data_IF_415924019436
#
_entry.id   IF_415924019436
#
_cell.length_a   1.000
_cell.length_b   1.000
_cell.length_c   1.000
_cell.angle_alpha   90.00
_cell.angle_beta   90.00
_cell.angle_gamma   90.00
#
_symmetry.space_group_name_H-M   'P 1'
#
loop_
_entity.id
_entity.type
_entity.pdbx_description
1 polymer ?
#
# COMPACT_ATOMS: atom_id res chain seq x y z
N UNK A 1 11.74 9.90 -23.90
CA UNK A 1 10.64 10.56 -23.30
C UNK A 1 11.87 10.72 -22.23
N UNK A 2 11.77 12.42 -22.09
CA UNK A 2 12.66 13.34 -20.85
C UNK A 2 11.92 13.93 -19.61
N UNK A 3 11.13 13.28 -18.93
CA UNK A 3 10.92 13.78 -17.66
C UNK A 3 11.38 15.04 -16.90
N UNK A 4 10.78 16.11 -16.69
CA UNK A 4 11.11 16.75 -15.79
C UNK A 4 10.65 16.75 -14.37
N UNK A 5 11.26 17.50 -13.52
CA UNK A 5 10.85 17.22 -12.08
C UNK A 5 9.40 17.71 -11.66
N UNK A 6 8.77 18.50 -12.70
CA UNK A 6 7.26 19.49 -12.43
C UNK A 6 6.64 18.56 -13.14
N UNK A 7 6.69 17.14 -14.54
CA UNK A 7 6.15 16.71 -14.75
C UNK A 7 6.31 14.87 -13.59
N UNK A 8 6.97 15.23 -13.14
CA UNK A 8 7.09 13.93 -12.15
C UNK A 8 6.25 13.72 -11.13
N UNK A 9 6.35 15.86 -10.51
CA UNK A 9 5.68 16.14 -9.26
C UNK A 9 3.99 16.03 -9.77
N UNK A 10 3.88 16.55 -10.65
CA UNK A 10 2.58 16.27 -11.28
C UNK A 10 1.56 15.08 -11.33
N UNK A 11 2.76 13.49 -11.64
CA UNK A 11 1.82 12.78 -12.22
C UNK A 11 2.00 12.09 -10.25
N UNK A 12 2.86 12.56 -9.48
CA UNK A 12 3.26 11.55 -7.97
C UNK A 12 2.47 12.14 -7.31
N UNK A 13 1.87 13.75 -7.36
CA UNK A 13 1.28 14.13 -6.48
C UNK A 13 -0.59 13.16 -6.15
N UNK A 14 -1.14 13.02 -7.33
CA UNK A 14 -2.38 12.04 -7.13
C UNK A 14 -1.97 11.29 -6.65
N UNK A 15 -1.05 10.24 -6.80
CA UNK A 15 -0.71 9.28 -6.74
C UNK A 15 -0.43 9.09 -4.95
N UNK A 16 0.69 10.24 -4.39
CA UNK A 16 1.00 10.45 -3.55
C UNK A 16 -0.64 10.77 -2.32
N UNK A 17 -1.62 12.04 -2.73
CA UNK A 17 -2.96 12.00 -2.29
C UNK A 17 -3.96 10.71 -2.51
N UNK A 18 -3.82 9.56 -3.31
CA UNK A 18 -4.56 8.85 -3.02
C UNK A 18 -4.22 7.32 -1.46
N UNK A 19 -3.50 7.66 -1.58
CA UNK A 19 -2.25 6.60 -0.66
C UNK A 19 -2.51 7.41 0.75
N UNK A 20 -2.36 8.64 0.85
CA UNK A 20 -2.41 9.15 2.01
C UNK A 20 -4.11 9.49 2.75
N UNK A 21 -5.04 9.83 1.79
CA UNK A 21 -6.61 9.61 1.92
C UNK A 21 -7.14 8.29 2.57
N UNK A 22 -6.34 7.11 1.69
CA UNK A 22 -6.57 5.64 2.13
C UNK A 22 -5.81 5.65 4.01
N UNK A 23 -4.84 6.25 4.34
CA UNK A 23 -4.36 6.25 5.48
C UNK A 23 -5.38 7.21 6.57
N UNK A 24 -6.03 8.15 5.95
CA UNK A 24 -6.47 9.03 6.84
C UNK A 24 -8.07 8.32 7.07
N UNK A 25 -8.42 7.43 6.10
CA UNK A 25 -9.95 6.96 6.61
C UNK A 25 -9.70 5.47 7.67
N UNK A 26 -8.63 4.76 7.65
CA UNK A 26 -8.16 3.74 8.23
C UNK A 26 -7.96 4.16 10.23
N UNK A 27 -7.44 5.83 9.73
CA UNK A 27 -7.37 6.44 10.98
C UNK A 27 -8.55 6.72 11.64
N UNK A 28 -9.70 7.91 10.61
CA UNK A 28 -10.54 8.23 10.95
C UNK A 28 -11.76 6.43 11.06
N UNK A 29 -11.83 6.20 10.79
CA UNK A 29 -12.33 4.42 10.99
C UNK A 29 -12.40 4.48 12.30
N UNK A 30 -10.90 4.53 13.27
CA UNK A 30 -10.30 3.99 14.53
C UNK A 30 -10.86 4.85 15.20
N UNK A 31 -10.92 5.87 15.07
CA UNK A 31 -10.80 6.95 16.22
C UNK A 31 -12.83 7.03 16.58
N UNK A 32 -13.25 6.80 15.52
CA UNK A 32 -15.08 6.25 15.96
C UNK A 32 -15.05 5.58 16.42
N UNK A 33 -14.75 3.83 15.76
CA UNK A 33 -14.77 3.31 16.82
C UNK A 33 -14.08 2.75 18.27
N UNK A 34 -13.36 3.97 18.78
CA UNK A 34 -12.85 4.27 19.53
C UNK A 34 -13.45 4.93 20.92
N UNK A 35 -14.31 5.26 20.40
CA UNK A 35 -15.53 6.27 20.98
C UNK A 35 -16.81 5.80 21.20
N UNK A 36 -17.13 4.21 20.08
CA UNK A 36 -17.88 2.77 20.59
C UNK A 36 -17.73 1.93 21.76
N UNK A 37 -16.77 1.76 21.41
CA UNK A 37 -16.07 0.74 22.47
C UNK A 37 -14.65 0.01 22.09
N UNK A 38 -14.02 -0.16 23.60
CA UNK A 38 -12.65 -1.40 23.17
C UNK A 38 -13.45 -2.78 22.56
N UNK A 39 -14.15 -3.09 22.71
CA UNK A 39 -13.89 -4.43 22.00
C UNK A 39 -14.50 -4.13 20.44
N UNK A 40 -14.93 -2.95 20.04
CA UNK A 40 -15.27 -2.75 18.71
C UNK A 40 -14.23 -2.29 18.10
N UNK A 41 -13.18 -1.37 18.67
CA UNK A 41 -11.60 -0.79 18.35
C UNK A 41 -10.91 -2.36 18.20
N UNK A 42 -10.66 -3.34 18.92
CA UNK A 42 -10.27 -4.35 18.95
C UNK A 42 -10.83 -5.09 17.98
N UNK A 43 -11.66 -5.59 17.86
CA UNK A 43 -12.34 -6.53 16.43
C UNK A 43 -11.91 -5.46 15.28
N UNK A 44 -12.18 -4.27 15.53
CA UNK A 44 -11.81 -3.81 13.85
C UNK A 44 -10.38 -3.76 13.42
N UNK A 45 -9.68 -4.04 14.26
CA UNK A 45 -8.38 -3.87 14.27
C UNK A 45 -7.32 -5.66 13.49
N UNK A 46 -8.24 -6.91 14.75
CA UNK A 46 -8.22 -7.90 14.09
C UNK A 46 -9.11 -8.46 12.28
N UNK A 47 -10.28 -7.51 12.35
CA UNK A 47 -10.75 -7.70 10.97
C UNK A 47 -9.70 -6.94 9.71
N UNK A 48 -9.76 -5.82 10.37
CA UNK A 48 -8.99 -5.04 9.52
C UNK A 48 -7.44 -5.48 8.93
N UNK A 49 -6.86 -6.17 9.63
CA UNK A 49 -5.80 -7.47 9.45
C UNK A 49 -5.91 -8.39 8.47
N UNK A 50 -7.03 -9.06 8.54
CA UNK A 50 -7.69 -9.87 7.59
C UNK A 50 -8.35 -9.42 6.85
N UNK A 51 -9.03 -8.18 6.41
CA UNK A 51 -9.30 -7.97 5.28
C UNK A 51 -7.73 -7.01 4.49
N UNK A 52 -6.99 -6.38 4.73
CA UNK A 52 -5.98 -6.52 4.36
C UNK A 52 -5.22 -7.45 3.71
N UNK A 53 -4.62 -8.06 4.47
CA UNK A 53 -4.19 -9.95 3.60
C UNK A 53 -4.74 -9.97 2.37
N UNK A 54 -6.17 -9.91 2.51
CA UNK A 54 -7.07 -10.19 1.36
C UNK A 54 -6.91 -9.25 -0.09
N UNK A 55 -6.86 -7.59 0.34
CA UNK A 55 -6.93 -6.43 -0.52
C UNK A 55 -5.34 -6.71 -1.16
N UNK A 56 -4.35 -7.12 -0.60
CA UNK A 56 -2.91 -7.15 -0.88
C UNK A 56 -3.09 -8.02 -2.12
N UNK A 57 -3.99 -9.11 -2.18
CA UNK A 57 -3.74 -9.90 -3.19
C UNK A 57 -3.52 -9.27 -4.67
N UNK A 58 -5.26 -8.65 -4.34
CA UNK A 58 -5.96 -7.22 -5.78
C UNK A 58 -4.57 -6.68 -5.64
N UNK A 59 -4.00 -5.75 -4.69
CA UNK A 59 -3.39 -4.85 -4.96
C UNK A 59 -2.31 -5.26 -5.52
N UNK A 60 -1.50 -6.41 -5.50
CA UNK A 60 -0.51 -7.05 -6.04
C UNK A 60 -0.48 -7.19 -7.55
N UNK A 61 -1.58 -7.73 -7.62
CA UNK A 61 -2.09 -7.96 -9.09
C UNK A 61 -2.12 -6.40 -10.47
N UNK A 62 -2.64 -5.36 -9.33
CA UNK A 62 -2.94 -4.03 -10.08
C UNK A 62 -1.48 -3.29 -10.40
N UNK A 63 -0.44 -3.91 -9.73
CA UNK A 63 0.73 -3.59 -10.06
C UNK A 63 1.57 -4.19 -11.36
N UNK A 64 1.25 -5.55 -11.67
CA UNK A 64 1.32 -5.87 -12.76
C UNK A 64 0.47 -5.47 -14.11
N UNK A 65 -0.47 -5.23 -13.54
CA UNK A 65 -1.73 -4.78 -14.39
C UNK A 65 -0.98 -3.28 -14.71
N UNK A 66 -0.82 -2.62 -14.08
CA UNK A 66 -0.04 -1.11 -14.45
C UNK A 66 1.67 -1.44 -14.87
N UNK A 67 1.83 -1.92 -14.73
CA UNK A 67 3.29 -2.43 -15.43
C UNK A 67 3.07 -2.71 -16.93
N UNK A 68 2.04 -3.78 -17.14
CA UNK A 68 1.61 -3.98 -18.63
C UNK A 68 0.87 -3.06 -19.41
N UNK A 69 -0.09 -2.20 -18.73
CA UNK A 69 -0.41 -0.53 -19.62
C UNK A 69 0.53 0.06 -19.66
N UNK A 70 1.67 0.57 -18.89
CA UNK A 70 2.41 1.57 -18.84
C UNK A 70 3.33 1.39 -20.07
N UNK A 71 3.86 -0.37 -20.07
CA UNK A 71 4.33 -0.85 -21.22
C UNK A 71 3.81 -0.21 -23.26
N UNK A 72 2.75 -0.55 -22.79
CA UNK A 72 1.87 -0.68 -23.80
C UNK A 72 1.68 0.72 -24.15
N UNK A 73 1.56 1.61 -23.27
CA UNK A 73 1.48 3.05 -23.74
C UNK A 73 2.61 3.72 -23.98
N UNK A 74 4.19 3.46 -23.23
CA UNK A 74 5.01 3.49 -23.93
C UNK A 74 5.24 3.30 -25.58
N UNK A 75 4.88 2.03 -25.89
CA UNK A 75 5.02 1.31 -26.91
C UNK A 75 3.93 1.97 -28.32
N UNK A 76 3.36 3.68 -27.92
CA UNK A 76 2.08 3.97 -28.61
C UNK A 76 1.52 2.66 -29.26
N UNK A 77 1.10 1.83 -28.35
CA UNK A 77 0.20 0.66 -28.54
C UNK A 77 -1.01 0.77 -27.51
N UNK A 78 -2.01 1.88 -27.88
CA UNK A 78 -3.18 1.95 -26.91
C UNK A 78 -4.37 0.96 -27.43
N UNK A 79 -4.47 0.80 -28.46
CA UNK A 79 -5.42 0.08 -28.77
C UNK A 79 -5.33 -1.14 -27.67
N UNK A 80 -4.12 -1.97 -27.82
CA UNK A 80 -3.70 -2.41 -26.77
C UNK A 80 -3.50 -2.44 -25.11
N UNK A 81 -3.00 -1.32 -25.06
CA UNK A 81 -3.62 -0.91 -23.87
C UNK A 81 -5.39 -1.08 -22.92
N UNK A 82 -5.89 -0.92 -23.92
CA UNK A 82 -7.48 -0.88 -23.66
C UNK A 82 -7.58 -2.02 -23.05
N UNK A 83 -7.43 -3.10 -23.99
CA UNK A 83 -7.44 -4.47 -23.95
C UNK A 83 -7.10 -5.19 -22.87
N UNK A 84 -5.80 -4.90 -22.49
CA UNK A 84 -5.06 -5.65 -21.23
C UNK A 84 -5.15 -4.62 -20.11
N UNK A 85 -6.45 -3.68 -19.96
CA UNK A 85 -7.03 -2.88 -19.07
C UNK A 85 -8.40 -4.31 -18.81
N UNK A 86 -9.20 -4.36 -19.81
CA UNK A 86 -10.18 -5.04 -19.55
C UNK A 86 -9.92 -6.33 -19.16
N UNK A 87 -8.53 -6.80 -19.66
CA UNK A 87 -8.43 -8.53 -18.66
C UNK A 87 -8.28 -8.35 -17.00
N UNK A 88 -7.66 -7.09 -16.97
CA UNK A 88 -7.24 -6.66 -15.53
C UNK A 88 -8.52 -6.53 -14.57
N UNK A 89 -9.20 -5.82 -15.03
CA UNK A 89 -10.92 -5.76 -14.53
C UNK A 89 -11.48 -6.92 -14.06
N UNK A 90 -11.45 -7.72 -15.27
CA UNK A 90 -12.57 -8.94 -15.48
C UNK A 90 -11.65 -9.88 -14.20
N UNK A 91 -10.41 -9.98 -14.36
CA UNK A 91 -9.49 -10.80 -13.56
C UNK A 91 -9.67 -10.18 -11.97
N UNK A 92 -9.82 -8.99 -11.49
CA UNK A 92 -10.07 -8.42 -10.50
C UNK A 92 -11.26 -8.26 -9.59
N UNK A 93 -12.28 -8.15 -11.24
CA UNK A 93 -13.82 -8.47 -10.51
C UNK A 93 -14.07 -9.54 -10.19
N UNK A 94 -13.65 -10.64 -10.68
CA UNK A 94 -13.85 -12.03 -10.57
C UNK A 94 -13.42 -12.20 -9.31
N UNK A 95 -11.89 -11.67 -8.88
CA UNK A 95 -11.34 -11.91 -7.72
C UNK A 95 -12.09 -11.67 -6.84
N UNK A 96 -12.64 -10.36 -6.91
CA UNK A 96 -13.41 -9.94 -5.46
C UNK A 96 -14.60 -10.62 -5.20
N UNK A 97 -15.16 -10.81 -6.65
CA UNK A 97 -16.36 -11.79 -6.01
C UNK A 97 -15.94 -13.17 -4.86
N UNK A 98 -15.06 -13.76 -5.73
CA UNK A 98 -14.24 -15.23 -5.00
C UNK A 98 -14.01 -14.78 -3.54
N UNK A 99 -13.17 -13.76 -3.25
CA UNK A 99 -12.83 -13.42 -1.79
C UNK A 99 -14.00 -12.82 -0.93
N UNK A 100 -15.16 -12.22 -1.59
CA UNK A 100 -16.31 -11.51 -0.85
C UNK A 100 -17.20 -13.36 -0.56
N UNK A 101 -17.07 -14.27 -1.36
CA UNK A 101 -17.83 -15.23 -1.20
C UNK A 101 -16.85 -16.07 -0.35
N UNK A 102 -15.62 -16.32 -0.52
CA UNK A 102 -14.84 -16.91 0.50
C UNK A 102 -14.99 -16.46 2.51
N UNK A 103 -15.09 -14.77 2.05
CA UNK A 103 -14.94 -14.22 3.40
C UNK A 103 -16.15 -14.45 4.43
N UNK A 104 -17.42 -14.38 3.56
CA UNK A 104 -18.98 -14.67 4.02
C UNK A 104 -19.34 -16.25 4.69
N UNK A 105 -18.43 -17.10 3.51
CA UNK A 105 -18.60 -18.78 3.68
C UNK A 105 -17.60 -19.20 4.52
N UNK A 106 -16.61 -19.16 4.44
CA UNK A 106 -15.50 -19.51 5.45
C UNK A 106 -14.92 -18.82 6.64
N UNK A 107 -14.94 -17.66 6.31
CA UNK A 107 -14.27 -16.80 7.50
C UNK A 107 -15.42 -17.26 9.29
N UNK A 108 -16.48 -16.99 9.11
CA UNK A 108 -17.26 -17.40 10.44
C UNK A 108 -16.30 -18.68 11.13
N UNK A 109 -16.09 -19.84 10.15
CA UNK A 109 -15.78 -20.86 10.94
C UNK A 109 -14.45 -21.23 11.20
N UNK A 110 -13.40 -20.23 10.36
CA UNK A 110 -12.10 -20.10 10.84
C UNK A 110 -12.00 -19.26 11.50
N UNK A 111 -12.40 -18.08 11.94
CA UNK A 111 -12.71 -17.59 13.31
C UNK A 111 -13.46 -17.94 14.73
N UNK A 112 -14.16 -18.65 14.57
CA UNK A 112 -14.80 -19.10 15.53
C UNK A 112 -13.29 -20.18 16.07
N UNK A 113 -12.72 -20.95 15.55
CA UNK A 113 -11.65 -21.44 16.08
C UNK A 113 -10.46 -20.45 16.46
N UNK A 114 -10.00 -19.22 16.46
CA UNK A 114 -8.89 -18.61 16.35
C UNK A 114 -9.44 -17.61 17.59
N UNK A 115 -10.53 -16.94 17.94
CA UNK A 115 -11.07 -16.09 18.85
C UNK A 115 -12.02 -16.35 20.14
N UNK A 116 -11.17 -16.48 21.14
CA UNK A 116 -11.93 -17.14 22.25
C UNK A 116 -13.21 -16.07 23.29
N UNK A 117 -12.90 -15.40 23.12
CA UNK A 117 -14.29 -13.89 23.53
C UNK A 117 -15.45 -14.28 22.70
N UNK A 118 -16.64 -14.43 22.83
CA UNK A 118 -17.34 -14.38 22.04
C UNK A 118 -18.32 -13.09 21.57
N UNK A 119 -18.05 -12.10 21.96
CA UNK A 119 -17.99 -10.52 22.21
C UNK A 119 -17.17 -10.26 20.89
N UNK A 120 -16.31 -10.17 20.81
CA UNK A 120 -14.96 -9.88 19.84
C UNK A 120 -15.02 -11.11 18.97
N UNK A 121 -15.70 -12.18 19.06
CA UNK A 121 -15.96 -12.98 17.55
C UNK A 121 -17.21 -12.28 16.82
N UNK A 122 -17.75 -11.94 17.32
CA UNK A 122 -19.58 -11.31 16.86
C UNK A 122 -19.08 -9.89 16.33
N UNK A 123 -18.47 -9.16 17.12
CA UNK A 123 -18.23 -7.82 16.56
C UNK A 123 -17.13 -7.83 15.22
N UNK A 124 -16.20 -8.85 15.04
CA UNK A 124 -15.12 -9.55 13.87
C UNK A 124 -16.03 -9.50 12.66
N UNK A 125 -17.21 -10.51 13.09
CA UNK A 125 -18.42 -11.01 12.32
C UNK A 125 -18.79 -9.99 11.10
N UNK A 126 -19.52 -9.30 12.55
CA UNK A 126 -20.87 -8.03 11.66
C UNK A 126 -19.71 -7.03 11.11
N UNK A 127 -18.29 -6.97 11.19
CA UNK A 127 -17.37 -6.24 10.44
C UNK A 127 -17.09 -6.80 9.12
N UNK A 128 -16.70 -7.87 9.20
CA UNK A 128 -16.59 -8.59 7.94
C UNK A 128 -17.39 -9.01 6.99
N UNK A 129 -18.89 -8.78 7.51
CA UNK A 129 -20.10 -9.40 6.63
C UNK A 129 -20.24 -8.41 5.69
N UNK A 130 -20.38 -6.86 6.55
CA UNK A 130 -20.14 -5.49 5.45
C UNK A 130 -18.87 -4.96 4.97
N UNK A 131 -18.24 -5.25 5.39
CA UNK A 131 -16.39 -5.08 4.83
C UNK A 131 -15.77 -5.48 3.46
N UNK A 132 -16.38 -7.02 3.61
CA UNK A 132 -16.27 -7.83 2.06
C UNK A 132 -16.72 -7.45 0.89
N UNK A 133 -18.16 -6.83 1.30
CA UNK A 133 -18.62 -6.03 0.33
C UNK A 133 -17.94 -4.84 -0.39
N UNK A 134 -17.03 -4.40 0.39
CA UNK A 134 -15.76 -3.17 -0.46
C UNK A 134 -15.18 -3.91 -1.17
N UNK A 135 -14.47 -5.53 -1.51
CA UNK A 135 -13.87 -5.71 -2.27
C UNK A 135 -14.49 -5.30 -3.89
N UNK A 136 -15.69 -5.64 -3.35
CA UNK A 136 -16.34 -5.75 -4.98
C UNK A 136 -16.21 -4.21 -6.16
N UNK A 137 -15.73 -3.18 -5.01
CA UNK A 137 -15.74 -1.66 -5.46
C UNK A 137 -14.26 -1.40 -5.63
N UNK A 138 -13.61 -1.47 -4.30
CA UNK A 138 -11.98 -1.81 -4.02
C UNK A 138 -11.03 -2.57 -5.55
N UNK A 139 -11.28 -3.35 -5.54
CA UNK A 139 -10.72 -3.80 -6.66
C UNK A 139 -11.05 -3.58 -8.25
N UNK A 140 -12.11 -3.05 -8.94
CA UNK A 140 -12.52 -2.53 -9.38
C UNK A 140 -11.75 -1.22 -9.88
N UNK A 141 -11.76 -0.46 -8.69
CA UNK A 141 -10.91 0.84 -8.29
C UNK A 141 -9.70 0.65 -8.53
N UNK A 142 -9.19 -0.26 -8.11
CA UNK A 142 -7.56 -0.69 -8.41
C UNK A 142 -7.16 -1.15 -9.89
N UNK A 143 -7.81 -1.56 -10.80
CA UNK A 143 -7.52 -1.86 -12.12
C UNK A 143 -7.87 0.08 -12.71
N UNK A 144 -8.78 0.46 -12.44
CA UNK A 144 -8.46 1.89 -13.24
C UNK A 144 -7.80 2.84 -12.74
N UNK A 145 -7.27 2.49 -11.10
CA UNK A 145 -5.74 3.40 -10.52
C UNK A 145 -5.05 3.06 -11.43
N UNK A 146 -4.58 1.35 -11.77
CA UNK A 146 -3.56 0.66 -12.57
C UNK A 146 -3.44 1.34 -13.56
N UNK A 147 -5.21 1.53 -14.41
CA UNK A 147 -4.55 2.00 -15.89
C UNK A 147 -5.08 3.73 -15.89
N UNK A 148 -5.36 4.34 -15.05
CA UNK A 148 -4.48 6.25 -14.82
C UNK A 148 -2.89 6.20 -14.74
N UNK A 149 -2.26 5.63 -13.94
CA UNK A 149 -1.02 5.66 -13.56
C UNK A 149 0.01 4.66 -14.95
N UNK A 150 -0.70 3.75 -15.32
CA UNK A 150 -0.06 3.17 -16.27
C UNK A 150 -0.23 4.09 -17.60
N UNK A 151 -1.09 5.01 -18.21
CA UNK A 151 -1.17 5.95 -18.96
C UNK A 151 -0.69 7.02 -18.56
N UNK A 152 -0.38 7.71 -17.24
CA UNK A 152 0.02 8.98 -16.98
C UNK A 152 -0.65 10.01 -17.04
N UNK A 153 -2.04 9.79 -16.48
CA UNK A 153 -3.00 10.72 -16.20
C UNK A 153 -3.75 10.69 -14.93
N UNK A 154 -3.01 10.87 -14.43
CA UNK A 154 -3.15 10.70 -12.61
C UNK A 154 -3.91 11.18 -12.29
N UNK A 155 -4.24 12.55 -12.49
CA UNK A 155 -4.93 13.49 -11.80
C UNK A 155 -6.89 13.12 -11.34
N UNK A 156 -7.48 12.34 -11.91
CA UNK A 156 -8.49 11.83 -11.32
C UNK A 156 -8.13 10.85 -10.15
N UNK A 157 -7.30 10.72 -9.99
CA UNK A 157 -6.99 9.79 -8.37
C UNK A 157 -7.06 10.59 -7.21
N UNK A 158 -6.72 11.89 -7.30
CA UNK A 158 -6.79 13.23 -6.23
C UNK A 158 -8.28 13.41 -6.11
N UNK A 159 -9.47 13.08 -6.67
CA UNK A 159 -10.70 13.79 -7.00
C UNK A 159 -11.23 12.54 -6.38
N UNK A 160 -11.06 11.01 -6.72
CA UNK A 160 -11.69 10.01 -6.22
C UNK A 160 -11.10 9.64 -4.63
N UNK A 161 -10.10 10.10 -4.49
CA UNK A 161 -9.50 9.90 -3.00
C UNK A 161 -10.20 11.29 -2.09
N UNK A 162 -10.05 12.49 -2.47
CA UNK A 162 -11.15 13.25 -1.92
C UNK A 162 -12.39 13.34 -1.35
N UNK A 163 -12.90 12.50 -2.60
CA UNK A 163 -14.21 11.77 -2.11
C UNK A 163 -14.46 10.91 -1.55
N UNK A 164 -13.40 9.88 -1.46
CA UNK A 164 -13.75 8.66 -0.14
C UNK A 164 -14.05 9.27 1.16
N UNK A 165 -12.60 10.54 0.94
CA UNK A 165 -12.58 10.94 2.59
C UNK A 165 -14.37 11.79 2.90
N UNK A 166 -14.78 12.62 2.34
CA UNK A 166 -15.72 13.30 2.60
C UNK A 166 -16.82 12.43 1.94
N UNK A 167 -17.22 10.75 2.04
CA UNK A 167 -18.16 10.60 1.98
C UNK A 167 -17.73 9.21 3.67
N UNK A 168 -16.48 8.88 3.31
CA UNK A 168 -15.97 8.21 4.74
C UNK A 168 -16.86 8.55 6.33
N UNK A 169 -16.64 10.10 6.22
CA UNK A 169 -16.19 11.02 7.87
C UNK A 169 -17.88 11.32 7.75
N UNK A 170 -19.06 11.86 7.03
CA UNK A 170 -19.96 11.87 7.60
C UNK A 170 -20.92 10.70 7.28
N UNK A 171 -20.78 9.51 6.99
CA UNK A 171 -20.95 8.19 6.47
C UNK A 171 -20.83 7.44 8.14
N UNK A 172 -19.39 7.46 8.79
CA UNK A 172 -19.54 7.38 9.96
C UNK A 172 -20.08 7.73 10.97
N UNK A 173 -19.56 8.88 10.78
CA UNK A 173 -20.87 9.83 12.01
C UNK A 173 -22.12 9.01 11.57
N UNK A 174 -22.80 9.06 10.93
CA UNK A 174 -24.57 9.03 10.88
C UNK A 174 -24.74 7.69 11.11
N UNK A 175 -24.05 6.89 10.59
CA UNK A 175 -23.94 5.11 10.45
C UNK A 175 -23.76 4.85 12.30
N UNK A 176 -22.34 4.70 12.75
CA UNK A 176 -22.39 4.66 14.19
C UNK A 176 -23.30 4.97 15.06
N UNK A 177 -23.34 6.83 15.05
CA UNK A 177 -23.83 7.29 15.80
C UNK A 177 -25.36 7.47 15.79
N UNK A 178 -25.30 8.11 15.03
CA UNK A 178 -27.24 8.59 14.53
C UNK A 178 -27.68 7.20 14.51
N UNK A 179 -27.49 6.15 13.55
CA UNK A 179 -28.15 4.97 13.25
C UNK A 179 -28.21 3.99 14.29
N UNK A 180 -26.81 4.04 14.66
CA UNK A 180 -26.47 2.54 16.41
C UNK A 180 -25.79 1.30 15.59
N UNK A 181 -25.97 1.43 13.95
CA UNK A 181 -24.98 0.62 13.69
C UNK A 181 -23.42 -0.11 14.19
N UNK A 182 -22.87 0.44 15.10
CA UNK A 182 -21.66 0.22 15.78
C UNK A 182 -20.55 0.08 14.77
N UNK A 183 -19.80 -1.16 15.01
CA UNK A 183 -19.15 -1.44 13.96
C UNK A 183 -19.52 -1.71 12.74
N UNK A 184 -20.51 -2.31 12.51
CA UNK A 184 -20.87 -2.91 11.40
C UNK A 184 -21.06 -1.44 10.20
N UNK A 185 -21.37 -0.34 10.98
CA UNK A 185 -21.31 1.10 10.49
C UNK A 185 -19.98 1.27 9.76
N UNK A 186 -18.84 1.48 10.84
CA UNK A 186 -17.70 1.75 10.07
C UNK A 186 -17.61 0.86 8.65
N UNK A 187 -17.99 -0.50 8.74
CA UNK A 187 -17.57 -1.21 7.55
C UNK A 187 -18.38 -0.77 6.59
N UNK A 188 -19.91 -0.33 6.27
CA UNK A 188 -20.64 -0.06 5.57
C UNK A 188 -19.90 1.17 5.27
N UNK A 189 -19.47 2.45 6.02
CA UNK A 189 -19.34 3.77 5.45
C UNK A 189 -17.87 3.53 4.77
N UNK A 190 -16.83 2.62 5.01
CA UNK A 190 -15.70 2.62 4.10
C UNK A 190 -15.95 1.54 2.97
N UNK A 191 -17.14 0.85 3.00
CA UNK A 191 -17.50 0.50 1.78
C UNK A 191 -17.85 1.59 0.69
N UNK A 192 -18.86 2.34 1.79
CA UNK A 192 -19.73 3.78 0.72
C UNK A 192 -18.37 4.56 0.06
N UNK A 193 -17.56 4.74 0.84
CA UNK A 193 -16.68 5.65 0.33
C UNK A 193 -15.36 5.12 -1.00
N UNK A 194 -15.50 3.88 -0.78
CA UNK A 194 -15.08 2.68 -2.01
C UNK A 194 -15.52 3.01 -3.21
N UNK A 195 -16.95 2.61 -3.29
CA UNK A 195 -17.74 3.07 -3.93
C UNK A 195 -18.00 4.49 -4.73
N UNK A 196 -17.82 5.03 -4.11
CA UNK A 196 -17.77 6.34 -4.51
C UNK A 196 -16.39 6.86 -5.11
N UNK A 197 -15.23 6.20 -4.69
CA UNK A 197 -14.12 6.91 -5.39
C UNK A 197 -14.06 5.75 -6.87
N UNK A 198 -14.45 4.49 -6.91
CA UNK A 198 -14.78 4.05 -8.27
C UNK A 198 -16.07 4.54 -9.16
N UNK A 199 -17.09 5.25 -8.73
CA UNK A 199 -17.73 6.19 -9.39
C UNK A 199 -17.12 7.36 -9.89
N UNK A 200 -16.41 7.35 -9.46
CA UNK A 200 -15.58 9.46 -9.73
C UNK A 200 -14.86 8.84 -10.88
N UNK A 201 -13.86 7.91 -10.78
CA UNK A 201 -12.91 7.32 -11.99
C UNK A 201 -13.56 7.20 -13.02
N UNK A 202 -14.40 6.09 -12.39
CA UNK A 202 -15.68 5.81 -14.18
C UNK A 202 -16.22 6.42 -14.96
N UNK A 203 -16.58 8.06 -14.14
CA UNK A 203 -17.36 9.16 -14.59
C UNK A 203 -15.86 10.10 -15.36
N UNK A 204 -14.73 9.60 -14.53
CA UNK A 204 -14.01 10.47 -15.04
C UNK A 204 -13.03 9.95 -16.68
N UNK A 205 -12.98 8.64 -16.25
CA UNK A 205 -12.55 7.48 -17.45
C UNK A 205 -13.78 7.67 -18.83
N UNK A 206 -15.19 8.00 -18.64
CA UNK A 206 -16.13 7.77 -19.69
C UNK A 206 -16.24 9.61 -20.55
N UNK A 207 -15.49 10.76 -19.64
CA UNK A 207 -15.49 11.86 -20.06
C UNK A 207 -14.35 12.21 -20.56
N UNK A 208 -13.31 11.61 -20.07
CA UNK A 208 -12.02 12.48 -20.24
C UNK A 208 -11.01 11.32 -20.79
N UNK A 209 -11.36 10.06 -21.60
CA UNK A 209 -10.62 9.11 -22.20
C UNK A 209 -11.11 8.77 -23.53
N UNK A 210 -10.33 9.14 -24.37
CA UNK A 210 -10.51 8.76 -25.61
C UNK A 210 -10.89 7.30 -25.88
N UNK A 211 -12.29 6.62 -25.99
CA UNK A 211 -12.39 5.35 -25.96
C UNK A 211 -11.72 4.56 -27.43
N UNK A 212 -12.08 5.46 -28.25
CA UNK A 212 -11.17 5.25 -29.59
C UNK A 212 -9.82 4.36 -29.70
N UNK A 213 -9.27 5.84 -28.89
CA UNK A 213 -7.50 5.98 -28.94
C UNK A 213 -7.24 4.55 -28.04
N UNK A 214 -7.55 4.72 -27.43
CA UNK A 214 -7.46 3.25 -26.32
C UNK A 214 -7.92 2.13 -26.23
N UNK A 215 -9.17 1.85 -27.57
CA UNK A 215 -9.28 0.46 -27.70
C UNK A 215 -10.20 -0.18 -26.60
N UNK A 216 -10.90 1.04 -25.55
CA UNK A 216 -11.91 0.58 -24.39
C UNK A 216 -13.26 -0.24 -25.31
N UNK A 217 -12.84 -1.24 -25.13
CA UNK A 217 -14.09 -2.16 -25.64
C UNK A 217 -14.02 -3.63 -24.23
N UNK A 218 -14.69 -3.87 -23.73
CA UNK A 218 -14.80 -5.29 -23.14
C UNK A 218 -14.83 -6.19 -23.55
N UNK A 219 -14.10 -6.52 -24.45
CA UNK A 219 -13.48 -8.08 -25.09
C UNK A 219 -12.49 -9.19 -24.02
N UNK A 220 -13.14 -10.32 -24.23
CA UNK A 220 -12.35 -11.27 -23.18
C UNK A 220 -11.50 -11.53 -23.90
N UNK A 221 -9.98 -11.94 -23.36
CA UNK A 221 -8.94 -12.38 -24.36
C UNK A 221 -7.93 -13.08 -23.34
N UNK A 222 -8.36 -14.69 -23.74
CA UNK A 222 -8.11 -15.57 -22.57
C UNK A 222 -6.40 -15.96 -22.59
N UNK A 223 -5.75 -15.57 -23.96
CA UNK A 223 -4.58 -15.36 -24.43
C UNK A 223 -3.84 -14.50 -22.98
N UNK A 224 -4.35 -13.06 -23.60
CA UNK A 224 -3.77 -12.16 -23.10
C UNK A 224 -3.96 -11.98 -21.57
N UNK A 225 -4.92 -12.79 -21.24
CA UNK A 225 -5.44 -12.56 -19.71
C UNK A 225 -4.46 -13.69 -19.15
N UNK A 226 -4.13 -14.34 -19.59
CA UNK A 226 -2.86 -15.71 -19.14
C UNK A 226 -1.33 -15.17 -18.84
N UNK A 227 -0.69 -14.71 -20.19
CA UNK A 227 -0.12 -13.21 -20.24
C UNK A 227 -0.05 -12.67 -18.79
N UNK A 228 -1.04 -11.88 -18.91
CA UNK A 228 -0.89 -11.00 -17.80
C UNK A 228 -1.03 -11.24 -16.30
N UNK A 229 -1.62 -12.59 -16.30
CA UNK A 229 -1.70 -13.20 -14.56
C UNK A 229 -0.25 -13.69 -14.69
N UNK A 230 0.94 -14.46 -15.47
CA UNK A 230 1.53 -14.97 -14.99
C UNK A 230 2.57 -13.77 -15.03
N UNK A 231 2.51 -13.02 -15.48
CA UNK A 231 3.44 -11.42 -14.82
C UNK A 231 2.34 -10.99 -13.42
N UNK A 232 1.79 -11.04 -13.06
CA UNK A 232 1.16 -10.41 -11.89
C UNK A 232 1.08 -10.78 -10.69
N UNK A 233 1.13 -12.76 -11.11
CA UNK A 233 1.03 -13.78 -10.08
C UNK A 233 2.69 -13.00 -8.63
N UNK A 234 3.30 -13.33 -9.33
CA UNK A 234 4.90 -12.32 -8.51
C UNK A 234 4.44 -11.28 -7.79
N UNK A 235 3.83 -10.38 -8.60
CA UNK A 235 3.88 -8.74 -7.72
C UNK A 235 2.73 -9.30 -6.93
N UNK A 236 1.40 -10.13 -7.05
CA UNK A 236 0.52 -10.48 -6.04
C UNK A 236 1.45 -11.36 -4.98
N UNK A 237 2.25 -12.01 -5.02
CA UNK A 237 3.10 -12.96 -4.10
C UNK A 237 3.89 -12.02 -3.40
N UNK A 238 4.59 -11.39 -3.99
CA UNK A 238 5.49 -10.15 -3.54
C UNK A 238 4.62 -9.44 -2.42
N UNK A 239 3.03 -8.92 -2.70
CA UNK A 239 2.30 -7.76 -2.01
C UNK A 239 2.11 -8.44 -0.85
N UNK A 240 1.51 -9.99 -0.95
CA UNK A 240 1.10 -10.61 0.21
C UNK A 240 2.13 -10.81 1.35
N UNK A 241 3.63 -11.22 0.62
CA UNK A 241 4.31 -11.89 1.83
C UNK A 241 5.34 -10.76 2.26
N UNK A 242 5.56 -9.13 1.67
CA UNK A 242 5.65 -7.85 2.28
C UNK A 242 5.16 -7.41 3.61
N UNK A 243 3.77 -8.22 3.99
CA UNK A 243 3.21 -7.95 5.33
C UNK A 243 4.18 -8.44 6.23
N UNK A 244 4.47 -10.04 6.31
CA UNK A 244 5.22 -10.96 6.79
C UNK A 244 6.68 -10.19 7.93
N UNK A 245 7.53 -9.59 7.36
CA UNK A 245 8.36 -8.83 8.13
C UNK A 245 7.55 -8.11 9.36
N UNK A 246 6.59 -7.89 8.95
CA UNK A 246 6.22 -6.27 10.29
C UNK A 246 5.14 -6.99 11.35
N UNK A 247 4.93 -8.08 11.06
CA UNK A 247 3.66 -9.19 11.69
C UNK A 247 4.82 -10.14 12.57
N UNK A 248 6.19 -10.35 12.28
CA UNK A 248 7.25 -11.09 13.15
C UNK A 248 7.85 -10.36 14.06
N UNK A 249 8.16 -8.79 13.22
CA UNK A 249 8.62 -7.47 14.48
C UNK A 249 8.22 -7.46 15.54
N UNK A 250 6.76 -7.28 15.00
CA UNK A 250 5.91 -7.44 16.40
C UNK A 250 5.66 -8.63 17.06
N UNK A 251 5.86 -9.62 16.63
CA UNK A 251 5.70 -10.34 17.93
C UNK A 251 7.67 -10.66 18.70
N UNK A 252 8.55 -10.84 17.73
CA UNK A 252 9.87 -10.58 18.36
C UNK A 252 10.01 -8.91 19.62
N UNK A 253 8.88 -8.18 19.56
CA UNK A 253 8.87 -6.64 20.15
C UNK A 253 7.96 -7.13 21.88
N UNK A 254 6.81 -8.41 21.62
CA UNK A 254 5.98 -8.58 22.04
C UNK A 254 6.80 -9.10 23.23
N UNK A 255 7.86 -9.75 23.04
CA UNK A 255 8.77 -10.71 24.02
C UNK A 255 9.42 -9.88 24.77
N UNK A 256 9.79 -8.34 24.16
CA UNK A 256 10.66 -7.70 25.18
C UNK A 256 9.86 -6.59 26.38
N UNK A 257 8.34 -6.92 25.72
CA UNK A 257 7.74 -6.42 27.24
C UNK A 257 6.65 -4.95 26.70
N UNK A 258 5.62 -5.20 26.94
CA UNK A 258 4.83 -4.18 26.76
C UNK A 258 5.08 -2.24 26.84
N UNK A 259 5.93 -1.93 27.43
CA UNK A 259 6.50 -0.69 27.27
C UNK A 259 7.21 -0.97 25.90
N UNK A 260 8.00 -2.01 25.44
CA UNK A 260 8.51 -1.67 24.16
C UNK A 260 7.25 -1.76 22.97
N UNK A 261 6.38 -2.66 23.12
CA UNK A 261 5.41 -2.72 22.22
C UNK A 261 4.66 -1.32 22.17
N UNK A 262 4.40 -0.67 22.87
CA UNK A 262 3.57 0.60 23.08
C UNK A 262 4.33 1.76 22.47
N UNK A 263 6.30 1.19 22.61
CA UNK A 263 6.60 2.61 21.73
C UNK A 263 6.99 2.28 20.30
N UNK A 264 6.98 0.95 20.00
CA UNK A 264 6.77 0.10 18.61
C UNK A 264 6.01 1.06 17.95
N UNK A 265 4.55 0.85 18.60
CA UNK A 265 3.34 1.44 18.01
C UNK A 265 3.48 2.42 17.61
N UNK A 266 3.41 3.62 18.50
CA UNK A 266 3.92 5.06 18.44
C UNK A 266 5.04 5.44 17.13
N UNK A 267 5.66 5.12 17.39
CA UNK A 267 7.04 5.24 16.05
C UNK A 267 6.75 4.76 15.11
N UNK A 268 5.80 3.45 14.72
CA UNK A 268 5.51 2.97 13.55
C UNK A 268 4.22 3.43 12.63
N UNK A 269 3.37 4.63 14.12
CA UNK A 269 2.38 5.15 13.58
C UNK A 269 2.63 6.04 13.03
N UNK A 270 3.64 6.90 13.15
CA UNK A 270 4.33 8.32 12.89
C UNK A 270 4.93 7.71 11.26
N UNK A 271 5.67 7.04 10.96
CA UNK A 271 6.46 6.15 10.25
C UNK A 271 5.74 5.69 9.03
N UNK A 272 4.53 5.71 9.43
CA UNK A 272 3.68 5.25 7.72
C UNK A 272 2.90 6.55 7.41
N UNK A 273 3.11 7.57 7.53
CA UNK A 273 3.11 8.91 6.88
C UNK A 273 4.17 9.35 5.77
N UNK A 274 5.44 8.52 6.67
CA UNK A 274 6.77 8.86 5.48
C UNK A 274 6.18 7.73 4.67
N UNK A 275 6.18 6.65 4.60
CA UNK A 275 6.04 5.52 4.13
C UNK A 275 4.61 5.72 2.85
N UNK A 276 3.97 6.69 3.23
CA UNK A 276 3.00 7.30 2.18
C UNK A 276 3.70 7.72 0.97
N UNK A 277 4.93 9.06 1.31
CA UNK A 277 5.50 9.40 0.89
C UNK A 277 5.99 7.93 -0.40
N UNK A 278 7.04 7.40 0.45
CA UNK A 278 7.88 6.24 -0.48
C UNK A 278 7.19 5.28 -1.64
N UNK A 279 6.12 5.09 -0.48
CA UNK A 279 5.21 4.05 -1.96
C UNK A 279 4.57 4.92 -3.24
N UNK A 280 4.52 5.89 -3.20
CA UNK A 280 3.66 6.83 -4.05
C UNK A 280 4.76 7.33 -5.15
N UNK A 281 6.27 7.59 -4.62
CA UNK A 281 7.59 7.26 -5.49
C UNK A 281 7.86 6.19 -6.16
N UNK A 282 7.44 5.32 -5.15
CA UNK A 282 7.72 4.16 -6.16
C UNK A 282 6.41 3.38 -7.45
N UNK A 283 5.67 3.56 -6.70
CA UNK A 283 4.54 3.36 -7.86
C UNK A 283 4.44 4.39 -8.82
N UNK A 284 4.97 5.63 -9.09
CA UNK A 284 4.95 6.27 -10.17
C UNK A 284 6.57 5.85 -10.98
N UNK A 285 7.69 5.77 -10.22
CA UNK A 285 8.67 5.10 -11.00
C UNK A 285 8.62 4.15 -11.56
N UNK A 286 7.98 3.11 -11.25
CA UNK A 286 7.44 2.11 -11.74
C UNK A 286 6.99 1.76 -12.74
N UNK A 287 5.46 2.59 -13.09
CA UNK A 287 5.00 3.38 -14.23
C UNK A 287 5.93 3.74 -15.26
N UNK A 288 6.67 4.53 -15.18
CA UNK A 288 7.59 5.93 -15.60
C UNK A 288 8.48 4.75 -16.44
N UNK A 289 9.44 3.84 -16.01
CA UNK A 289 10.35 2.62 -16.30
C UNK A 289 9.60 1.90 -16.93
N UNK A 290 8.41 1.40 -16.78
CA UNK A 290 7.86 0.71 -17.96
C UNK A 290 7.31 1.45 -19.33
N UNK A 291 6.99 2.60 -19.34
CA UNK A 291 6.27 3.69 -20.19
C UNK A 291 8.10 4.20 -20.99
N UNK A 292 9.29 4.11 -20.15
CA UNK A 292 10.21 4.29 -21.05
C UNK A 292 10.84 3.23 -21.75
N UNK A 293 10.90 2.08 -21.04
CA UNK A 293 10.70 0.83 -21.70
C UNK A 293 10.29 0.71 -22.99
N UNK A 294 9.20 0.74 -22.53
CA UNK A 294 7.68 0.45 -23.73
C UNK A 294 8.53 1.62 -25.01
N UNK A 295 9.03 2.53 -24.70
CA UNK A 295 9.37 3.85 -26.05
C UNK A 295 10.76 3.24 -26.75
N UNK A 296 11.18 1.78 -26.13
CA UNK A 296 12.83 1.56 -26.04
C UNK A 296 13.67 2.41 -25.73
N UNK A 297 13.62 3.10 -25.00
CA UNK A 297 14.59 4.39 -23.70
C UNK A 297 15.24 3.93 -22.95
N UNK A 298 15.65 2.50 -22.78
CA UNK A 298 16.45 1.68 -21.86
C UNK A 298 17.24 2.31 -20.52
N UNK A 299 18.38 3.50 -21.90
CA UNK A 299 19.12 4.16 -21.01
C UNK A 299 18.35 5.29 -19.97
N UNK A 300 17.04 5.38 -19.84
CA UNK A 300 16.56 6.56 -19.33
C UNK A 300 16.21 5.94 -17.63
N UNK A 301 16.60 5.01 -17.48
CA UNK A 301 16.04 4.01 -15.82
C UNK A 301 16.78 4.47 -14.95
N UNK A 302 17.81 4.72 -15.32
CA UNK A 302 18.67 5.46 -13.94
C UNK A 302 18.75 6.75 -13.82
N UNK A 303 18.36 7.69 -15.00
CA UNK A 303 18.59 9.10 -14.58
C UNK A 303 16.79 8.94 -14.24
N UNK A 304 15.91 8.91 -13.97
CA UNK A 304 14.85 8.49 -13.97
C UNK A 304 14.72 8.55 -12.44
N UNK A 305 15.28 7.24 -12.08
CA UNK A 305 15.02 7.03 -10.90
C UNK A 305 15.55 8.02 -10.02
N UNK A 306 16.58 8.68 -10.02
CA UNK A 306 17.72 9.37 -9.88
C UNK A 306 16.67 10.73 -9.57
N UNK A 307 16.39 10.98 -10.26
CA UNK A 307 15.21 12.12 -10.33
C UNK A 307 14.36 12.51 -9.25
N UNK A 308 13.71 10.75 -9.18
CA UNK A 308 12.65 10.54 -8.45
C UNK A 308 13.45 10.60 -6.73
N UNK A 309 14.36 9.49 -6.92
CA UNK A 309 15.23 9.64 -5.25
C UNK A 309 15.30 11.48 -4.76
N UNK A 310 15.81 12.13 -5.55
CA UNK A 310 16.25 13.67 -5.36
C UNK A 310 14.64 13.97 -4.79
N UNK A 311 13.53 13.99 -5.40
CA UNK A 311 12.33 14.89 -4.99
C UNK A 311 11.86 13.83 -3.72
N UNK A 312 12.51 12.69 -3.83
CA UNK A 312 11.66 11.97 -2.13
C UNK A 312 12.54 12.59 -1.27
N UNK A 313 13.54 13.16 -1.60
CA UNK A 313 14.63 13.37 -0.42
C UNK A 313 14.21 15.33 -0.06
N UNK A 314 13.77 15.83 -1.55
CA UNK A 314 13.40 16.98 -1.19
C UNK A 314 11.81 17.81 0.00
N UNK A 315 11.20 16.25 -0.80
CA UNK A 315 9.92 16.04 0.09
C UNK A 315 10.18 16.13 1.58
N UNK A 316 11.16 14.99 1.54
CA UNK A 316 10.89 14.24 2.90
C UNK A 316 11.59 14.92 4.00
N UNK A 317 12.71 15.24 3.61
CA UNK A 317 14.10 15.62 4.72
C UNK A 317 13.59 16.89 5.41
N UNK A 318 12.34 18.09 4.89
CA UNK A 318 11.84 19.24 5.48
C UNK A 318 11.26 18.66 6.55
N UNK A 319 10.44 17.63 6.26
CA UNK A 319 9.37 16.89 7.08
C UNK A 319 9.80 15.93 8.39
N UNK A 320 10.99 15.24 7.56
CA UNK A 320 12.29 14.20 9.05
C UNK A 320 12.62 16.04 9.74
N UNK A 321 12.98 16.65 9.51
CA UNK A 321 13.57 17.96 10.00
C UNK A 321 12.59 18.12 10.86
N UNK A 322 11.42 18.80 10.13
CA UNK A 322 10.17 18.77 11.58
C UNK A 322 9.93 17.96 12.44
N UNK A 323 10.05 16.55 12.34
CA UNK A 323 9.61 15.47 13.09
C UNK A 323 10.67 15.15 14.36
N UNK A 324 11.83 15.49 13.76
CA UNK A 324 12.84 15.42 14.93
C UNK A 324 12.86 16.86 15.82
N UNK A 325 12.39 18.03 15.42
CA UNK A 325 12.38 19.29 16.16
C UNK A 325 11.16 19.04 17.06
N UNK A 326 10.01 18.57 16.79
CA UNK A 326 9.17 17.88 17.23
C UNK A 326 8.75 16.75 17.79
N UNK A 327 9.85 15.99 18.19
CA UNK A 327 9.58 14.69 18.27
C UNK A 327 8.89 14.36 19.83
N UNK A 328 9.06 15.21 20.98
CA UNK A 328 8.21 14.79 22.09
C UNK A 328 6.65 15.72 21.55
N UNK A 329 6.87 16.70 20.77
CA UNK A 329 5.22 17.15 20.58
C UNK A 329 4.62 16.00 19.65
N UNK A 330 4.75 15.74 18.81
CA UNK A 330 4.52 14.15 18.12
C UNK A 330 4.05 13.40 18.63
N UNK A 331 4.78 12.49 19.81
CA UNK A 331 4.62 11.67 20.78
C UNK A 331 3.83 11.62 21.72
N UNK A 332 3.96 13.08 22.02
CA UNK A 332 2.89 13.51 22.79
C UNK A 332 1.85 13.72 22.74
N UNK A 333 0.94 13.50 21.40
CA UNK A 333 -0.55 13.19 20.86
C UNK A 333 -0.69 12.28 21.04
N UNK A 334 0.30 10.85 21.66
CA UNK A 334 -0.09 9.45 21.62
C UNK A 334 -0.26 9.20 22.98
N UNK A 335 0.20 9.94 23.95
CA UNK A 335 0.71 9.60 25.50
C UNK A 335 0.93 10.95 26.47
N UNK A 336 0.18 10.83 27.19
CA UNK A 336 0.46 12.04 28.27
C UNK A 336 1.52 11.12 29.54
N UNK A 337 2.17 10.05 28.86
CA UNK A 337 2.75 9.49 30.04
C UNK A 337 4.57 9.50 29.78
N UNK A 338 5.05 10.61 30.40
CA UNK A 338 6.65 11.29 30.43
C UNK A 338 7.43 10.00 29.92
N UNK A 339 7.29 8.74 30.97
CA UNK A 339 8.43 7.96 30.87
C UNK A 339 8.23 7.12 29.67
N UNK A 340 7.13 6.80 29.04
CA UNK A 340 6.79 6.25 27.61
C UNK A 340 7.56 7.40 26.29
N UNK A 341 6.89 9.16 27.07
CA UNK A 341 8.15 9.65 25.55
C UNK A 341 9.06 9.36 25.38
N UNK A 342 9.66 9.57 26.21
CA UNK A 342 11.46 9.49 26.67
C UNK A 342 11.90 8.09 26.37
N UNK A 343 11.63 6.92 26.56
CA UNK A 343 11.21 5.88 25.68
C UNK A 343 10.94 5.73 24.12
N UNK A 344 10.49 6.68 23.97
CA UNK A 344 9.99 6.51 22.57
C UNK A 344 11.10 7.36 21.67
N UNK A 345 11.82 8.25 21.99
CA UNK A 345 12.48 9.27 21.16
C UNK A 345 13.70 8.25 20.76
N UNK A 346 14.47 7.76 21.19
CA UNK A 346 15.63 7.10 21.03
C UNK A 346 14.78 6.28 19.43
N UNK A 347 14.25 5.37 19.22
CA UNK A 347 13.28 4.17 18.84
C UNK A 347 12.79 5.37 17.19
N UNK A 348 11.89 6.30 17.94
CA UNK A 348 12.01 7.28 16.67
C UNK A 348 12.61 8.23 16.16
N UNK A 349 13.65 8.56 16.47
CA UNK A 349 14.62 8.82 15.83
C UNK A 349 15.33 8.47 14.88
N UNK A 350 15.93 6.70 14.78
CA UNK A 350 15.96 5.56 14.24
C UNK A 350 15.33 5.48 13.22
N UNK A 351 13.75 5.35 13.62
CA UNK A 351 12.85 5.10 12.53
C UNK A 351 13.08 6.46 11.00
N UNK A 352 12.87 7.57 12.11
CA UNK A 352 12.98 8.87 11.05
C UNK A 352 14.52 8.67 9.93
N UNK A 353 15.46 8.41 10.70
CA UNK A 353 16.67 8.43 9.45
C UNK A 353 16.71 6.98 8.71
N UNK A 354 15.70 6.46 8.52
CA UNK A 354 15.21 5.20 7.91
C UNK A 354 14.67 5.70 6.38
N UNK A 355 14.38 6.52 6.76
CA UNK A 355 13.55 7.63 5.25
C UNK A 355 14.57 7.83 4.37
N UNK A 356 15.97 7.69 5.09
CA UNK A 356 17.18 7.99 3.62
C UNK A 356 17.33 6.67 3.10
N UNK A 357 17.01 5.84 3.35
CA UNK A 357 17.05 4.44 3.24
C UNK A 357 16.39 3.79 1.99
N UNK A 358 15.49 3.96 2.73
CA UNK A 358 14.19 3.74 2.45
C UNK A 358 13.50 4.50 0.61
N UNK A 359 13.93 5.32 0.55
CA UNK A 359 13.72 6.24 -0.70
C UNK A 359 14.26 5.73 -1.45
N UNK A 360 15.54 5.46 -1.82
CA UNK A 360 16.16 4.74 -2.89
C UNK A 360 16.24 3.02 -2.90
N UNK A 361 15.57 2.53 -1.72
CA UNK A 361 15.56 1.00 -1.91
C UNK A 361 14.10 0.84 -2.76
N UNK A 362 12.53 1.88 -1.98
CA UNK A 362 11.29 1.43 -3.10
C UNK A 362 11.70 1.66 -4.27
N UNK A 363 12.52 2.96 -4.81
CA UNK A 363 12.97 3.08 -5.77
C UNK A 363 13.15 2.62 -7.12
N UNK A 364 14.39 1.78 -6.65
CA UNK A 364 14.93 0.65 -7.00
C UNK A 364 14.20 -0.42 -7.43
N UNK A 365 13.79 -1.13 -6.08
CA UNK A 365 13.38 -2.19 -6.42
C UNK A 365 11.74 -1.71 -7.64
N UNK A 366 11.15 -0.85 -7.25
CA UNK A 366 10.19 -0.86 -7.87
C UNK A 366 10.14 -0.50 -9.81
N UNK A 367 11.50 0.10 -9.85
CA UNK A 367 12.04 0.22 -11.53
C UNK A 367 12.55 -1.49 -11.49
N UNK A 368 13.04 -2.31 -10.89
CA UNK A 368 12.83 -3.55 -11.13
C UNK A 368 11.44 -4.24 -11.49
N UNK A 369 10.67 -3.55 -10.54
CA UNK A 369 9.13 -4.47 -11.17
C UNK A 369 9.00 -3.35 -12.46
N UNK A 370 9.03 -2.10 -12.64
CA UNK A 370 8.65 -1.52 -14.17
C UNK A 370 9.10 -2.62 -15.38
N UNK A 371 10.47 -2.57 -14.90
CA UNK A 371 10.91 -3.84 -16.10
C UNK A 371 9.99 -4.79 -16.42
N UNK A 372 9.30 -5.16 -16.00
CA UNK A 372 8.51 -6.02 -16.01
C UNK A 372 8.98 -7.73 -15.31
N UNK A 373 9.80 -7.75 -14.53
CA UNK A 373 10.82 -8.77 -14.33
C UNK A 373 10.04 -9.23 -12.76
N UNK A 374 9.04 -9.08 -12.73
CA UNK A 374 8.34 -9.32 -11.60
C UNK A 374 8.33 -10.34 -10.53
N UNK A 375 8.82 -11.38 -11.24
CA UNK A 375 9.47 -12.58 -10.32
C UNK A 375 10.65 -12.04 -9.95
N UNK A 376 11.25 -11.47 -10.24
CA UNK A 376 12.99 -11.20 -10.03
C UNK A 376 13.11 -10.11 -8.59
N UNK A 377 11.71 -9.02 -8.68
CA UNK A 377 11.71 -8.54 -7.44
C UNK A 377 11.03 -9.24 -6.21
N UNK A 378 10.08 -10.30 -6.46
CA UNK A 378 9.57 -11.22 -5.51
C UNK A 378 10.71 -12.51 -4.69
N UNK A 379 11.60 -12.23 -5.82
CA UNK A 379 12.65 -13.26 -5.35
C UNK A 379 13.83 -11.94 -4.68
N UNK A 380 14.04 -10.83 -4.73
CA UNK A 380 14.70 -10.23 -3.87
C UNK A 380 14.03 -10.07 -2.43
N UNK A 381 12.60 -10.07 -2.47
CA UNK A 381 11.57 -9.58 -1.30
C UNK A 381 11.84 -11.24 -0.51
N UNK A 382 11.96 -12.29 -1.21
CA UNK A 382 12.47 -13.40 -0.46
C UNK A 382 13.48 -13.39 0.20
N UNK A 383 14.27 -13.08 -0.27
CA UNK A 383 16.30 -12.89 0.57
C UNK A 383 15.86 -11.78 1.54
N UNK A 384 15.57 -10.78 0.94
CA UNK A 384 15.75 -9.22 2.11
C UNK A 384 14.93 -10.12 3.26
N UNK A 385 13.75 -10.98 3.36
CA UNK A 385 13.45 -11.42 4.42
C UNK A 385 13.65 -12.60 5.51
N UNK A 386 14.47 -13.54 4.31
CA UNK A 386 15.62 -14.34 5.36
C UNK A 386 16.10 -13.66 5.75
N UNK A 387 17.34 -12.76 5.43
CA UNK A 387 18.53 -11.84 6.15
C UNK A 387 17.73 -11.22 6.79
N UNK A 388 16.81 -10.60 6.65
CA UNK A 388 16.01 -9.98 7.89
C UNK A 388 15.61 -10.50 9.31
N UNK A 389 15.37 -11.87 8.59
CA UNK A 389 14.35 -12.47 10.08
C UNK A 389 15.82 -13.50 11.19
N UNK A 390 16.94 -13.52 9.96
CA UNK A 390 18.58 -13.75 10.75
C UNK A 390 18.66 -12.88 11.48
N UNK A 391 18.58 -11.32 11.14
CA UNK A 391 19.20 -10.33 12.24
C UNK A 391 18.49 -10.23 13.45
N UNK A 392 17.04 -10.07 12.78
CA UNK A 392 15.65 -10.31 14.14
C UNK A 392 16.30 -10.90 14.88
N UNK A 393 15.83 -12.44 14.70
CA UNK A 393 16.84 -13.55 16.02
C UNK A 393 17.97 -12.88 16.41
N UNK A 394 19.35 -12.80 15.81
CA UNK A 394 20.10 -12.46 16.26
C UNK A 394 20.04 -11.68 17.56
N UNK A 395 19.50 -10.15 17.20
CA UNK A 395 19.26 -9.18 18.32
C UNK A 395 18.36 -9.47 19.21
N UNK A 396 17.15 -10.57 19.59
CA UNK A 396 16.24 -10.91 20.12
C UNK A 396 17.16 -11.98 21.15
N UNK A 397 17.98 -13.18 20.75
CA UNK A 397 18.58 -14.35 21.55
C UNK A 397 20.12 -14.04 21.62
N UNK A 398 20.61 -13.49 20.59
CA UNK A 398 22.54 -13.29 21.00
C UNK A 398 22.66 -12.21 21.85
N UNK A 399 21.93 -11.07 21.11
CA UNK A 399 22.13 -9.37 21.65
C UNK A 399 21.88 -8.99 22.61
N UNK A 400 20.24 -9.22 22.62
CA UNK A 400 19.55 -8.73 24.02
C UNK A 400 19.27 -7.35 23.61
N UNK A 401 19.40 -6.74 22.80
CA UNK A 401 19.43 -5.50 22.02
C UNK A 401 18.24 -4.50 22.35
N UNK A 402 18.58 -3.27 22.86
CA UNK A 402 17.54 -2.07 22.96
C UNK A 402 16.72 -2.02 22.10
N UNK A 403 15.61 -1.08 22.19
CA UNK A 403 14.47 -1.29 21.14
C UNK A 403 15.07 -0.41 19.75
N UNK A 404 15.82 0.58 20.09
CA UNK A 404 16.46 1.07 19.27
C UNK A 404 16.91 0.49 17.89
N UNK A 405 17.85 0.29 18.60
CA UNK A 405 18.64 -1.50 17.36
C UNK A 405 17.65 -1.98 16.81
N UNK A 406 16.53 -2.48 17.42
CA UNK A 406 15.80 -3.59 16.74
C UNK A 406 15.24 -2.47 15.23
N UNK A 407 14.70 -1.26 15.47
CA UNK A 407 13.91 -0.36 14.41
C UNK A 407 15.36 -0.46 13.05
N UNK A 408 16.45 -0.82 13.76
CA UNK A 408 17.90 -0.95 12.29
C UNK A 408 17.54 -1.87 11.39
N UNK A 409 16.39 -2.97 11.91
CA UNK A 409 16.30 -3.90 10.93
C UNK A 409 15.60 -3.65 9.81
N UNK A 410 14.41 -2.49 9.39
CA UNK A 410 14.06 -1.28 8.31
C UNK A 410 14.95 -1.34 7.92
N UNK A 411 16.29 -0.86 8.15
CA UNK A 411 17.58 -0.27 7.40
C UNK A 411 17.57 -1.32 6.44
N UNK A 412 18.16 -2.91 7.61
CA UNK A 412 18.48 -3.54 6.38
C UNK A 412 17.91 -4.04 5.67
N UNK A 413 16.50 -4.13 5.45
CA UNK A 413 15.44 -4.84 4.89
C UNK A 413 15.71 -3.83 3.43
N UNK A 414 15.35 -2.25 3.57
CA UNK A 414 15.50 -1.19 2.58
C UNK A 414 16.64 -1.02 1.73
N UNK A 415 17.82 -1.28 2.46
CA UNK A 415 19.14 -1.06 1.90
C UNK A 415 19.55 -2.57 1.10
N UNK A 416 18.98 -3.50 1.64
CA UNK A 416 19.30 -5.13 0.63
C UNK A 416 18.22 -4.91 -0.36
N UNK A 417 17.35 -4.92 -0.42
CA UNK A 417 15.96 -4.64 -1.94
C UNK A 417 16.95 -3.46 -2.67
N UNK A 418 17.36 -2.42 -2.07
CA UNK A 418 17.80 -1.47 -2.87
C UNK A 418 19.40 -1.76 -3.59
N UNK A 419 20.48 -2.56 -3.12
CA UNK A 419 21.60 -3.10 -3.60
C UNK A 419 21.00 -4.07 -4.24
N UNK A 420 20.50 -4.96 -4.12
CA UNK A 420 20.12 -6.53 -5.20
C UNK A 420 19.63 -5.82 -5.79
N UNK A 421 18.50 -4.60 -5.89
CA UNK A 421 17.67 -3.97 -7.87
C UNK A 421 19.04 -2.90 -8.18
N UNK A 422 19.95 -2.14 -7.81
CA UNK A 422 21.16 -2.01 -8.32
C UNK A 422 21.64 -2.48 -9.41
N UNK A 423 22.39 -3.60 -8.44
CA UNK A 423 23.05 -4.65 -8.97
C UNK A 423 22.23 -5.41 -10.36
N UNK A 424 21.16 -5.50 -9.81
CA UNK A 424 20.45 -6.86 -11.10
C UNK A 424 20.19 -5.58 -12.50
N UNK A 425 20.16 -4.17 -12.18
CA UNK A 425 19.93 -3.13 -13.48
C UNK A 425 20.83 -2.93 -14.10
N UNK A 426 22.11 -2.63 -13.45
CA UNK A 426 23.66 -2.64 -14.08
C UNK A 426 23.72 -3.54 -14.83
N UNK A 427 23.71 -5.04 -14.28
CA UNK A 427 24.26 -6.27 -15.14
C UNK A 427 23.01 -6.01 -16.19
N UNK A 428 21.67 -5.92 -16.59
CA UNK A 428 21.07 -5.51 -17.41
C UNK A 428 21.18 -4.70 -18.44
N UNK A 429 21.95 -3.55 -18.13
CA UNK A 429 22.94 -2.49 -19.27
C UNK A 429 21.06 -2.04 -19.25
N UNK A 430 20.54 -1.17 -17.87
CA UNK A 430 19.35 -0.40 -17.86
C UNK A 430 20.16 1.01 -17.90
#
# INVERSE_FOLDING_TARGET
MNYTYKQIWLINLPVMMSVLMEQLINITDAVFLGHVGEVELGASALAGIYYLATYMLGFGFSIGLQVMIARRNGEQNYAETGRTFFQGLFFLSGLALSLCLLIQGLSPFLLKQLITSPEIYQAVTDYLDWRSFGLLFSFPFLALRAFFVGIIKTRSLSWAAIAAVLINIPFNYLLIFTLKFGIAGSAIASTLAEMGSLIILLIHMWRKIDKNKYGLQPIFDGKLLKRLFYLSVWSMLHSFISMAPWFLFFIAIEHLGKMELAVSNITRSVSTLFFVIVSSLGATNGSLVSNLLGAGQQKGVFPICYKIIKMGYAIGFPLVGVALFCDYWIIGFYTNNETLVQHTVPPFIVMLFNYIFAVPGYVYISAVTGTGKTKIAFIFQVVTIMVYLLYLYWLSHCVHAPLAVYMTTEYLFVIMLGIQSVIYLKRKHY
#
